data_IF_697520039468
#
_entry.id   IF_697520039468
#
_cell.length_a   1.000
_cell.length_b   1.000
_cell.length_c   1.000
_cell.angle_alpha   90.00
_cell.angle_beta   90.00
_cell.angle_gamma   90.00
#
_symmetry.space_group_name_H-M   'P 1'
#
loop_
_entity.id
_entity.type
_entity.pdbx_description
1 polymer ?
#
# COMPACT_ATOMS: atom_id res chain seq x y z
N UNK A 1 26.05 -40.68 52.10
CA UNK A 1 24.61 -41.43 51.52
C UNK A 1 23.37 -41.12 52.20
N UNK A 2 22.71 -40.20 52.16
CA UNK A 2 21.26 -40.17 52.00
C UNK A 2 20.47 -38.75 51.49
N UNK A 3 20.24 -38.95 50.66
CA UNK A 3 19.13 -37.82 49.89
C UNK A 3 18.11 -36.76 51.27
N UNK A 4 18.52 -35.46 50.73
CA UNK A 4 17.72 -34.62 51.32
C UNK A 4 16.32 -34.06 50.26
N UNK A 5 15.13 -34.88 50.73
CA UNK A 5 14.02 -34.68 50.06
C UNK A 5 13.86 -32.93 50.03
N UNK A 6 13.35 -32.36 48.66
CA UNK A 6 13.40 -31.34 48.48
C UNK A 6 11.63 -31.73 47.84
N UNK A 7 10.54 -31.28 48.66
CA UNK A 7 9.21 -30.67 48.30
C UNK A 7 8.77 -30.08 47.02
N UNK A 8 8.49 -30.15 45.67
CA UNK A 8 8.19 -29.57 44.92
C UNK A 8 6.80 -28.96 44.86
N UNK A 9 6.37 -27.83 45.19
CA UNK A 9 4.81 -27.04 44.99
C UNK A 9 4.76 -27.47 43.48
N UNK A 10 3.86 -27.93 42.99
CA UNK A 10 3.39 -28.03 41.46
C UNK A 10 1.92 -26.71 41.50
N UNK A 11 2.20 -25.51 41.34
CA UNK A 11 1.49 -25.21 41.00
C UNK A 11 0.48 -24.74 39.61
N UNK A 12 -0.24 -25.75 39.73
CA UNK A 12 -1.33 -25.79 38.24
C UNK A 12 -2.16 -24.23 38.56
N UNK A 13 -1.58 -23.04 37.01
CA UNK A 13 -2.29 -22.81 36.73
C UNK A 13 -3.18 -22.99 35.58
N UNK A 14 -4.48 -23.26 36.37
CA UNK A 14 -5.07 -23.60 35.17
C UNK A 14 -5.59 -22.37 34.93
N UNK A 15 -5.25 -22.15 33.49
CA UNK A 15 -5.52 -21.16 32.54
C UNK A 15 -7.38 -21.40 32.03
N UNK A 16 -7.99 -20.42 32.73
CA UNK A 16 -9.47 -20.74 32.23
C UNK A 16 -9.92 -19.61 31.05
N UNK A 17 -9.32 -19.82 29.66
CA UNK A 17 -10.08 -19.16 28.75
C UNK A 17 -11.01 -19.30 28.61
N UNK A 18 -11.53 -17.94 29.48
CA UNK A 18 -12.72 -17.25 29.19
C UNK A 18 -13.26 -17.08 27.54
N UNK A 19 -13.86 -17.30 27.28
CA UNK A 19 -14.54 -17.14 26.00
C UNK A 19 -15.19 -16.44 25.72
N UNK A 20 -14.54 -14.96 25.50
CA UNK A 20 -15.51 -13.34 25.66
C UNK A 20 -16.38 -13.96 24.19
N UNK A 21 -17.85 -14.59 24.43
CA UNK A 21 -19.20 -14.50 23.55
C UNK A 21 -19.04 -13.14 23.45
N UNK A 22 -17.94 -12.61 22.11
CA UNK A 22 -18.31 -11.04 21.37
C UNK A 22 -19.88 -11.01 21.19
N UNK A 23 -20.95 -10.49 21.87
CA UNK A 23 -21.86 -10.07 21.74
C UNK A 23 -22.03 -8.66 20.58
N UNK A 24 -21.96 -9.25 19.44
CA UNK A 24 -21.40 -7.98 18.15
C UNK A 24 -22.08 -8.82 16.91
N UNK A 25 -22.37 -10.65 16.68
CA UNK A 25 -22.95 -11.14 15.45
C UNK A 25 -24.44 -9.82 14.70
N UNK A 26 -23.54 -8.57 14.13
CA UNK A 26 -24.46 -8.23 13.41
C UNK A 26 -25.08 -9.32 12.41
N UNK A 27 -26.48 -9.49 12.13
CA UNK A 27 -26.77 -10.37 10.94
C UNK A 27 -26.79 -9.71 9.65
N UNK A 28 -26.92 -10.81 8.86
CA UNK A 28 -26.65 -10.18 7.23
C UNK A 28 -26.99 -9.09 6.78
N UNK A 29 -28.13 -8.45 7.49
CA UNK A 29 -29.00 -7.38 7.53
C UNK A 29 -28.56 -6.07 7.83
N UNK A 30 -27.29 -6.00 8.44
CA UNK A 30 -26.44 -5.06 8.89
C UNK A 30 -25.04 -4.81 8.15
N UNK A 31 -25.30 -5.82 7.57
CA UNK A 31 -23.98 -5.10 6.68
C UNK A 31 -23.92 -4.38 5.08
N UNK A 32 -22.82 -3.24 5.40
CA UNK A 32 -22.77 -2.39 4.18
C UNK A 32 -23.03 -2.82 2.91
N UNK A 33 -23.69 -2.04 2.26
CA UNK A 33 -24.08 -2.18 0.51
C UNK A 33 -23.02 -2.50 -0.46
N UNK A 34 -21.73 -1.32 0.47
CA UNK A 34 -20.52 -0.92 -0.60
C UNK A 34 -19.63 -0.97 0.24
N UNK A 35 -17.77 -1.29 -0.48
CA UNK A 35 -17.02 -1.25 0.10
C UNK A 35 -15.91 -1.31 -0.90
N UNK A 36 -14.79 -1.80 -0.14
CA UNK A 36 -13.51 -1.52 -1.28
C UNK A 36 -12.87 -3.53 -1.02
N UNK A 37 -12.15 -3.22 -1.88
CA UNK A 37 -11.34 -4.63 -2.44
C UNK A 37 -9.84 -3.87 -1.91
N UNK A 38 -8.75 -4.11 -0.98
CA UNK A 38 -7.40 -4.04 -0.84
C UNK A 38 -6.88 -4.99 -0.86
N UNK A 39 -6.39 -4.74 -2.35
CA UNK A 39 -5.07 -6.32 -2.64
C UNK A 39 -4.06 -6.02 -1.80
N UNK A 40 -2.83 -7.24 -1.69
CA UNK A 40 -2.07 -7.41 -1.05
C UNK A 40 -1.07 -6.90 -1.55
N UNK A 41 -0.59 -5.55 -1.43
CA UNK A 41 0.80 -4.75 -2.38
C UNK A 41 0.31 -3.74 -3.18
N UNK A 42 -1.58 -3.93 -3.46
CA UNK A 42 -2.29 -2.56 -3.83
C UNK A 42 -1.77 -1.42 -3.65
N UNK A 43 -1.57 -0.70 -4.74
CA UNK A 43 -1.68 1.27 -4.49
C UNK A 43 -2.78 1.37 -4.54
N UNK A 44 -4.09 1.39 -5.04
CA UNK A 44 -5.13 1.59 -4.96
C UNK A 44 -6.40 0.35 -4.65
N UNK A 45 -7.37 0.65 -3.59
CA UNK A 45 -8.84 -0.28 -3.80
C UNK A 45 -9.61 -0.01 -4.92
N UNK A 46 -10.45 -1.07 -5.07
CA UNK A 46 -11.22 -0.66 -5.87
C UNK A 46 -12.78 -1.36 -5.33
N UNK A 47 -13.73 -0.29 -5.84
CA UNK A 47 -14.99 0.06 -5.09
C UNK A 47 -15.26 -1.05 -5.35
N UNK A 48 -16.19 -1.52 -4.65
CA UNK A 48 -17.51 -2.56 -4.73
C UNK A 48 -19.25 -2.51 -4.03
N UNK A 49 -19.89 -2.91 -4.86
CA UNK A 49 -21.46 -3.04 -4.64
C UNK A 49 -22.11 -4.36 -3.87
N UNK A 50 -22.76 -4.33 -3.09
CA UNK A 50 -22.83 -5.84 -2.36
C UNK A 50 -24.17 -5.73 -3.06
N UNK A 51 -24.57 -7.66 -3.29
CA UNK A 51 -25.64 -7.70 -3.68
C UNK A 51 -26.31 -7.42 -2.30
N UNK A 52 -28.54 -7.74 -2.50
CA UNK A 52 -29.21 -7.74 -1.37
C UNK A 52 -29.49 -8.84 -0.84
N UNK A 53 -29.58 -10.01 -1.50
CA UNK A 53 -29.45 -11.41 -1.07
C UNK A 53 -28.21 -11.82 -0.64
N UNK A 54 -27.15 -11.40 -0.68
CA UNK A 54 -25.85 -11.93 -0.40
C UNK A 54 -25.14 -12.63 0.83
N UNK A 55 -24.53 -12.90 1.14
CA UNK A 55 -24.11 -13.76 2.49
C UNK A 55 -23.27 -12.63 3.25
N UNK A 56 -22.96 -12.76 5.12
CA UNK A 56 -22.14 -12.26 5.05
C UNK A 56 -20.63 -12.12 4.57
N UNK A 57 -19.52 -11.10 4.71
CA UNK A 57 -18.42 -10.96 4.14
C UNK A 57 -17.42 -11.62 4.91
N UNK A 58 -16.67 -12.76 3.86
CA UNK A 58 -15.45 -13.36 4.09
C UNK A 58 -14.56 -12.26 5.02
N UNK A 59 -14.66 -13.14 6.28
CA UNK A 59 -13.39 -12.22 7.29
C UNK A 59 -11.97 -12.24 7.12
N UNK A 60 -11.56 -12.39 6.33
CA UNK A 60 -9.98 -13.39 6.03
C UNK A 60 -9.98 -12.83 4.61
N UNK A 61 -8.13 -12.79 4.26
CA UNK A 61 -7.80 -12.42 2.76
C UNK A 61 -7.68 -13.86 1.96
N UNK A 62 -8.57 -13.37 1.01
CA UNK A 62 -8.82 -14.32 0.15
C UNK A 62 -8.14 -14.14 -1.22
N UNK A 63 -8.47 -15.29 -2.35
CA UNK A 63 -7.08 -15.35 -3.87
C UNK A 63 -8.60 -15.12 -4.30
N UNK A 64 -8.32 -14.18 -5.64
CA UNK A 64 -9.25 -13.74 -6.80
C UNK A 64 -8.99 -14.55 -7.78
N UNK A 65 -9.43 -15.51 -8.11
CA UNK A 65 -9.47 -16.70 -9.09
C UNK A 65 -10.58 -16.00 -10.21
N UNK A 66 -10.36 -16.65 -11.75
CA UNK A 66 -10.57 -16.26 -12.92
C UNK A 66 -10.80 -17.60 -13.58
N UNK A 67 -12.11 -17.79 -14.62
CA UNK A 67 -11.91 -18.98 -15.37
C UNK A 67 -10.73 -18.72 -16.23
N UNK A 68 -10.38 -19.51 -16.81
CA UNK A 68 -9.53 -20.27 -17.74
C UNK A 68 -9.58 -19.88 -19.00
N UNK A 69 -11.08 -20.39 -19.23
CA UNK A 69 -11.74 -20.00 -20.90
C UNK A 69 -12.66 -19.03 -20.77
N UNK A 70 -12.35 -18.32 -22.21
CA UNK A 70 -13.20 -16.91 -22.15
C UNK A 70 -14.73 -17.25 -22.04
N UNK A 71 -15.07 -18.37 -22.86
CA UNK A 71 -16.52 -19.14 -22.86
C UNK A 71 -17.26 -19.12 -21.17
N UNK A 72 -16.18 -19.42 -20.53
CA UNK A 72 -16.62 -19.99 -18.84
C UNK A 72 -16.69 -18.14 -18.20
N UNK A 73 -16.24 -17.02 -18.80
CA UNK A 73 -16.07 -15.90 -17.97
C UNK A 73 -17.22 -15.09 -17.49
N UNK A 74 -18.53 -15.69 -18.08
CA UNK A 74 -20.02 -15.18 -17.80
C UNK A 74 -20.54 -15.76 -16.40
N UNK A 75 -19.49 -16.93 -15.95
CA UNK A 75 -19.90 -17.57 -14.84
C UNK A 75 -21.73 -18.51 -14.92
N UNK A 76 -22.04 -18.57 -16.61
CA UNK A 76 -23.65 -19.09 -16.28
C UNK A 76 -23.73 -20.47 -16.51
N UNK A 77 -22.47 -20.76 -16.09
CA UNK A 77 -22.61 -22.35 -16.05
C UNK A 77 -21.67 -22.90 -14.96
N UNK A 78 -21.07 -23.95 -14.76
CA UNK A 78 -20.44 -24.58 -13.33
C UNK A 78 -18.99 -24.48 -14.30
N UNK A 79 -17.90 -24.07 -13.96
CA UNK A 79 -16.68 -24.35 -14.53
C UNK A 79 -16.38 -25.92 -14.66
N UNK A 80 -15.17 -26.17 -15.64
CA UNK A 80 -14.76 -27.25 -16.00
C UNK A 80 -14.43 -28.21 -14.45
N UNK A 81 -14.52 -29.40 -14.17
CA UNK A 81 -13.90 -30.05 -13.20
C UNK A 81 -12.29 -29.95 -12.56
N UNK A 82 -11.92 -29.61 -13.21
CA UNK A 82 -10.22 -29.43 -12.67
C UNK A 82 -10.32 -27.98 -12.34
N UNK A 83 -11.24 -27.14 -12.71
CA UNK A 83 -11.17 -25.48 -11.63
C UNK A 83 -12.04 -25.77 -10.66
N UNK A 84 -13.12 -26.31 -10.31
CA UNK A 84 -14.12 -26.92 -9.68
C UNK A 84 -13.14 -27.29 -8.28
N UNK A 85 -12.42 -28.09 -8.82
CA UNK A 85 -11.42 -28.92 -7.94
C UNK A 85 -10.61 -27.95 -7.06
N UNK A 86 -10.07 -27.25 -8.05
CA UNK A 86 -9.25 -25.88 -7.27
C UNK A 86 -9.95 -24.57 -6.52
N UNK A 87 -11.10 -24.61 -7.05
CA UNK A 87 -12.12 -23.81 -6.14
C UNK A 87 -11.95 -24.71 -4.60
N UNK A 88 -12.71 -25.55 -4.68
CA UNK A 88 -13.08 -26.56 -3.59
C UNK A 88 -11.67 -27.14 -2.89
N UNK A 89 -10.98 -26.87 -3.31
CA UNK A 89 -9.42 -27.16 -2.14
C UNK A 89 -8.93 -25.81 -1.41
N UNK A 90 -9.67 -24.66 -1.86
CA UNK A 90 -9.14 -23.43 -1.34
C UNK A 90 -10.06 -23.67 -0.19
N UNK A 91 -11.24 -24.51 0.16
CA UNK A 91 -11.89 -24.11 1.49
C UNK A 91 -12.77 -23.13 2.24
N UNK A 92 -13.30 -22.11 0.75
CA UNK A 92 -13.80 -21.15 1.17
C UNK A 92 -12.69 -19.98 0.81
N UNK A 93 -11.49 -19.73 0.44
CA UNK A 93 -10.74 -18.26 0.42
C UNK A 93 -10.57 -18.33 -0.79
N UNK A 94 -11.22 -19.18 -1.81
CA UNK A 94 -11.05 -18.54 -3.22
C UNK A 94 -12.49 -17.63 -3.64
N UNK A 95 -12.25 -16.32 -3.85
CA UNK A 95 -13.60 -15.45 -4.67
C UNK A 95 -13.14 -15.76 -6.17
N UNK A 96 -14.68 -16.31 -6.68
CA UNK A 96 -14.22 -16.17 -7.92
C UNK A 96 -14.83 -15.09 -8.63
N UNK A 97 -13.99 -14.47 -10.12
CA UNK A 97 -14.32 -13.01 -10.66
C UNK A 97 -14.64 -13.66 -12.24
N UNK A 98 -16.16 -13.15 -12.04
CA UNK A 98 -16.93 -13.20 -13.69
C UNK A 98 -17.02 -12.10 -14.32
N UNK A 99 -17.75 -11.93 -15.44
CA UNK A 99 -17.96 -11.29 -16.23
C UNK A 99 -19.55 -10.83 -15.74
N UNK A 100 -20.49 -9.40 -15.77
CA UNK A 100 -21.84 -9.00 -16.53
C UNK A 100 -21.81 -9.39 -17.51
N UNK A 101 -22.95 -10.56 -17.99
CA UNK A 101 -23.58 -10.96 -18.83
C UNK A 101 -24.83 -11.32 -19.23
N UNK A 102 -25.13 -12.36 -19.70
CA UNK A 102 -26.49 -13.02 -20.14
C UNK A 102 -27.36 -13.66 -18.87
N UNK A 103 -27.09 -14.25 -18.30
CA UNK A 103 -27.43 -14.91 -16.61
C UNK A 103 -27.42 -14.03 -15.62
N UNK A 104 -28.55 -14.17 -14.79
CA UNK A 104 -28.67 -13.32 -13.64
C UNK A 104 -27.59 -13.84 -12.43
N UNK A 105 -27.70 -12.30 -11.78
CA UNK A 105 -26.53 -12.54 -10.62
C UNK A 105 -26.86 -13.75 -9.50
N UNK A 106 -27.98 -14.03 -9.15
CA UNK A 106 -28.19 -14.97 -8.50
C UNK A 106 -27.98 -15.92 -9.20
N UNK A 107 -28.01 -16.46 -10.56
CA UNK A 107 -27.72 -18.18 -11.29
C UNK A 107 -25.98 -18.29 -10.82
N UNK A 108 -24.98 -17.07 -11.49
CA UNK A 108 -23.93 -17.03 -11.47
C UNK A 108 -23.74 -16.74 -9.60
N UNK A 109 -24.33 -16.48 -8.94
CA UNK A 109 -23.93 -16.77 -7.23
C UNK A 109 -24.23 -18.52 -6.96
N UNK A 110 -24.85 -18.68 -7.44
CA UNK A 110 -25.68 -19.99 -6.85
C UNK A 110 -24.45 -21.39 -7.80
N UNK A 111 -23.77 -20.85 -8.63
CA UNK A 111 -22.86 -21.59 -9.71
C UNK A 111 -21.61 -21.03 -8.62
N UNK A 112 -21.04 -20.16 -8.27
CA UNK A 112 -20.00 -20.03 -7.49
C UNK A 112 -20.33 -20.74 -5.97
N UNK A 113 -20.86 -21.01 -5.33
CA UNK A 113 -21.38 -21.18 -3.86
C UNK A 113 -21.37 -23.14 -4.69
N UNK A 114 -22.29 -23.50 -5.83
CA UNK A 114 -21.73 -25.08 -5.45
C UNK A 114 -20.72 -25.49 -5.75
N UNK A 115 -19.24 -24.73 -6.61
CA UNK A 115 -18.17 -24.79 -6.88
C UNK A 115 -17.03 -24.67 -5.24
N UNK A 116 -17.91 -24.64 -4.13
CA UNK A 116 -17.19 -24.11 -2.83
C UNK A 116 -16.56 -22.59 -3.02
N UNK A 117 -16.81 -21.70 -3.92
CA UNK A 117 -16.21 -20.60 -3.38
C UNK A 117 -16.91 -19.68 -2.34
N UNK A 118 -15.80 -19.00 -1.67
CA UNK A 118 -15.62 -18.03 -0.26
C UNK A 118 -16.50 -17.01 -1.21
N UNK A 119 -16.67 -16.75 -2.28
CA UNK A 119 -17.39 -15.36 -2.87
C UNK A 119 -17.52 -15.10 -4.38
N UNK A 120 -18.24 -14.32 -4.88
CA UNK A 120 -18.21 -14.13 -6.31
C UNK A 120 -17.92 -12.48 -6.22
N UNK A 121 -17.43 -12.15 -6.85
CA UNK A 121 -16.91 -11.12 -7.90
C UNK A 121 -17.98 -10.76 -9.15
N UNK A 122 -18.62 -9.72 -9.50
CA UNK A 122 -18.94 -9.75 -10.72
C UNK A 122 -18.72 -8.43 -11.45
N UNK A 123 -18.03 -8.63 -12.91
CA UNK A 123 -17.37 -7.38 -13.41
C UNK A 123 -18.14 -7.00 -14.61
N UNK A 124 -18.81 -5.36 -14.34
CA UNK A 124 -19.69 -4.63 -14.49
C UNK A 124 -19.38 -4.56 -16.53
N UNK A 125 -19.94 -4.45 -17.25
CA UNK A 125 -19.97 -4.02 -18.85
C UNK A 125 -19.66 -2.61 -18.53
N UNK A 126 -20.26 -1.65 -17.72
CA UNK A 126 -19.42 0.05 -17.75
C UNK A 126 -18.80 0.03 -16.40
N UNK A 127 -18.44 1.43 -16.28
CA UNK A 127 -18.21 1.89 -14.95
C UNK A 127 -19.13 2.46 -14.16
N UNK A 128 -20.18 2.75 -14.98
CA UNK A 128 -21.68 3.03 -14.33
C UNK A 128 -22.29 1.89 -13.24
N UNK A 129 -21.70 1.71 -12.06
CA UNK A 129 -22.07 0.73 -11.54
C UNK A 129 -22.97 1.11 -9.93
N UNK A 130 -24.15 0.19 -10.23
CA UNK A 130 -24.77 0.13 -9.04
C UNK A 130 -25.03 -1.16 -8.14
N UNK A 131 -24.98 -1.00 -6.69
CA UNK A 131 -25.76 -2.44 -6.68
C UNK A 131 -26.86 -3.09 -7.12
N UNK A 132 -26.56 -4.15 -7.15
CA UNK A 132 -27.79 -5.45 -8.09
C UNK A 132 -28.91 -5.25 -7.41
N UNK A 133 -29.95 -4.53 -7.51
CA UNK A 133 -31.39 -5.02 -7.25
C UNK A 133 -31.99 -6.78 -7.82
N UNK A 134 -31.76 -7.52 -6.88
CA UNK A 134 -32.47 -8.80 -6.90
C UNK A 134 -33.72 -9.12 -6.30
N UNK A 135 -35.07 -9.22 -6.68
CA UNK A 135 -36.47 -9.80 -5.73
C UNK A 135 -35.94 -11.63 -5.43
N UNK A 136 -35.11 -11.88 -4.92
CA UNK A 136 -34.75 -13.24 -4.33
C UNK A 136 -35.40 -13.29 -2.78
N UNK A 137 -36.11 -14.10 -2.46
CA UNK A 137 -36.03 -14.48 -1.35
C UNK A 137 -34.98 -15.19 -1.00
N UNK A 138 -34.44 -14.66 0.31
CA UNK A 138 -32.96 -14.54 0.69
C UNK A 138 -32.54 -15.77 1.55
N UNK A 139 -32.77 -16.74 1.13
CA UNK A 139 -31.99 -17.69 2.20
C UNK A 139 -30.96 -18.74 1.22
N UNK A 140 -30.97 -18.69 -0.22
CA UNK A 140 -29.95 -20.02 -0.84
C UNK A 140 -28.71 -19.20 -0.61
N UNK A 141 -28.29 -18.20 -0.71
CA UNK A 141 -27.21 -17.69 -1.22
C UNK A 141 -26.14 -17.24 0.58
N UNK A 142 -24.82 -17.96 0.81
CA UNK A 142 -24.67 -17.99 2.17
C UNK A 142 -23.29 -17.39 1.54
N UNK A 143 -22.83 -17.06 0.60
CA UNK A 143 -21.58 -16.30 0.52
C UNK A 143 -21.62 -14.85 0.18
N UNK A 144 -20.79 -13.93 0.34
CA UNK A 144 -20.86 -12.44 -0.56
C UNK A 144 -21.06 -12.91 -2.10
N UNK A 145 -21.74 -11.71 -2.22
CA UNK A 145 -21.74 -11.56 -4.19
C UNK A 145 -21.51 -10.08 -4.24
N UNK A 146 -20.74 -9.54 -4.93
CA UNK A 146 -20.69 -8.15 -5.12
C UNK A 146 -20.40 -7.86 -6.71
N UNK A 147 -20.40 -6.43 -6.90
CA UNK A 147 -20.52 -6.27 -8.57
C UNK A 147 -19.22 -5.21 -8.13
N UNK A 148 -18.72 -5.00 -8.88
CA UNK A 148 -16.78 -4.29 -9.65
C UNK A 148 -17.34 -3.13 -10.63
N UNK A 149 -16.47 -2.04 -11.07
CA UNK A 149 -17.07 -1.25 -12.14
C UNK A 149 -16.08 -1.81 -12.88
N UNK A 150 -16.61 -1.54 -14.47
CA UNK A 150 -15.40 -2.83 -15.52
C UNK A 150 -13.88 -2.17 -15.15
N UNK A 151 -13.50 -1.11 -15.14
CA UNK A 151 -11.81 -0.45 -14.94
C UNK A 151 -11.24 -1.43 -13.68
N UNK A 152 -12.14 -1.69 -12.44
CA UNK A 152 -11.92 -2.18 -11.40
C UNK A 152 -11.68 -3.76 -11.34
N UNK A 153 -12.71 -4.18 -12.49
CA UNK A 153 -12.07 -5.49 -13.04
C UNK A 153 -11.34 -5.68 -14.07
N UNK A 154 -11.05 -4.97 -14.96
CA UNK A 154 -9.99 -4.78 -16.03
C UNK A 154 -8.40 -4.67 -14.86
N UNK A 155 -8.19 -3.91 -13.44
CA UNK A 155 -7.16 -3.98 -12.94
C UNK A 155 -6.84 -5.47 -12.45
N UNK A 156 -8.13 -5.92 -11.71
CA UNK A 156 -8.24 -7.47 -10.92
C UNK A 156 -7.67 -8.31 -12.07
N UNK A 157 -7.72 -8.31 -13.55
CA UNK A 157 -7.29 -9.61 -14.23
C UNK A 157 -5.80 -9.10 -15.30
N UNK A 158 -5.78 -8.14 -15.00
CA UNK A 158 -4.67 -7.59 -15.50
C UNK A 158 -3.36 -8.02 -14.75
N UNK A 159 -3.87 -7.85 -13.34
CA UNK A 159 -2.69 -8.31 -12.05
C UNK A 159 -2.71 -10.11 -12.28
N UNK A 160 -4.00 -10.02 -12.14
CA UNK A 160 -4.33 -11.73 -12.21
C UNK A 160 -3.67 -12.87 -13.31
N UNK A 161 -2.85 -11.93 -14.37
CA UNK A 161 -2.39 -12.88 -15.59
C UNK A 161 -0.93 -12.79 -15.45
N UNK A 162 -0.83 -11.75 -14.32
CA UNK A 162 0.86 -11.81 -13.95
C UNK A 162 1.16 -12.09 -12.61
N UNK A 163 0.32 -12.63 -11.73
CA UNK A 163 0.74 -13.35 -11.02
C UNK A 163 -1.03 -13.64 -9.66
N UNK A 164 -0.96 -14.66 -8.74
CA UNK A 164 -1.68 -15.03 -7.98
C UNK A 164 -2.07 -13.48 -7.19
N UNK A 165 -3.38 -13.32 -7.48
CA UNK A 165 -3.85 -12.18 -6.87
C UNK A 165 -4.93 -12.65 -5.26
N UNK A 166 -4.47 -11.83 -4.34
CA UNK A 166 -4.56 -12.13 -3.09
C UNK A 166 -5.21 -10.32 -2.36
N UNK A 167 -6.51 -10.71 -1.72
CA UNK A 167 -6.83 -8.94 -1.27
C UNK A 167 -7.85 -9.43 -0.12
N UNK A 168 -8.41 -8.22 0.79
CA UNK A 168 -9.34 -8.24 1.06
C UNK A 168 -10.81 -7.50 0.77
N UNK A 169 -11.84 -7.94 1.23
CA UNK A 169 -13.35 -7.25 0.69
C UNK A 169 -13.38 -6.83 2.03
N UNK A 170 -13.44 -5.16 2.18
CA UNK A 170 -13.47 -4.73 3.24
C UNK A 170 -14.75 -4.06 3.28
N UNK A 171 -16.13 -3.62 4.26
CA UNK A 171 -17.37 -3.39 4.02
C UNK A 171 -16.72 -1.70 4.60
N UNK A 172 -17.24 -0.41 3.95
CA UNK A 172 -17.25 0.45 4.21
C UNK A 172 -18.63 0.91 4.97
N UNK A 173 -18.03 1.90 6.29
CA UNK A 173 -19.38 2.44 6.69
C UNK A 173 -18.96 4.43 6.97
N UNK A 174 -19.60 5.01 6.37
CA UNK A 174 -19.61 6.38 6.70
C UNK A 174 -20.45 7.20 7.84
N UNK A 175 -19.74 8.30 8.79
CA UNK A 175 -19.98 8.83 9.56
C UNK A 175 -20.36 10.50 8.75
N UNK A 176 -21.75 10.98 9.58
CA UNK A 176 -21.67 12.49 8.78
C UNK A 176 -21.35 13.12 9.00
N UNK A 177 -20.74 13.39 10.25
CA UNK A 177 -20.13 15.00 11.29
C UNK A 177 -18.69 14.02 11.95
N UNK A 178 -18.05 14.32 11.24
CA UNK A 178 -17.31 15.41 9.85
C UNK A 178 -17.74 13.87 8.83
N UNK A 179 -17.85 14.14 7.68
CA UNK A 179 -18.45 12.64 6.43
C UNK A 179 -16.88 11.87 6.38
N UNK A 180 -16.94 10.85 6.99
CA UNK A 180 -15.79 10.19 7.10
C UNK A 180 -16.08 8.71 7.02
N UNK A 181 -15.49 7.98 5.80
CA UNK A 181 -15.66 6.50 5.41
C UNK A 181 -14.73 5.61 6.04
N UNK A 182 -14.73 4.75 6.75
CA UNK A 182 -13.57 3.85 7.02
C UNK A 182 -13.92 2.32 7.22
N UNK A 183 -13.05 1.26 7.37
CA UNK A 183 -13.28 -0.12 7.68
C UNK A 183 -14.12 0.12 8.89
N UNK A 184 -15.25 -1.00 8.98
CA UNK A 184 -16.19 -1.17 10.19
C UNK A 184 -15.39 -1.85 11.31
N UNK A 185 -14.26 -2.55 11.24
CA UNK A 185 -13.82 -3.22 12.02
C UNK A 185 -12.26 -3.10 12.30
N UNK A 186 -11.82 -2.85 13.64
CA UNK A 186 -10.27 -2.92 13.55
C UNK A 186 -9.39 -3.42 12.87
N UNK A 187 -9.74 -5.28 12.87
CA UNK A 187 -9.28 -5.95 11.97
C UNK A 187 -8.92 -5.76 10.58
N UNK A 188 -9.61 -4.92 9.80
CA UNK A 188 -9.84 -4.22 8.57
C UNK A 188 -8.89 -3.38 8.51
N UNK A 189 -9.22 -1.95 9.49
CA UNK A 189 -8.23 -1.17 9.08
C UNK A 189 -6.54 -1.48 9.27
N UNK A 190 -6.16 -2.15 10.18
CA UNK A 190 -5.13 -3.05 10.25
C UNK A 190 -4.27 -3.24 9.33
N UNK A 191 -5.48 -4.23 8.09
CA UNK A 191 -5.18 -4.80 6.97
C UNK A 191 -4.60 -3.53 6.13
N UNK A 192 -5.83 -2.56 6.18
CA UNK A 192 -5.59 -1.43 5.26
C UNK A 192 -4.26 -0.59 5.06
N UNK A 193 -3.78 -0.16 6.52
CA UNK A 193 -2.93 0.54 6.54
C UNK A 193 -1.36 -0.60 6.86
N UNK A 194 -1.61 -1.99 6.31
CA UNK A 194 -1.24 -2.75 6.53
C UNK A 194 -0.40 -3.63 5.88
N UNK A 195 -1.36 -3.83 4.66
CA UNK A 195 -1.37 -4.48 3.49
C UNK A 195 -1.16 -3.83 2.05
N UNK A 196 -1.70 -2.40 1.74
CA UNK A 196 -1.88 -1.30 1.30
C UNK A 196 -0.50 -0.98 0.68
N UNK A 197 0.14 -0.64 -0.26
CA UNK A 197 1.12 -0.09 -0.64
C UNK A 197 1.04 2.04 -0.54
N UNK A 198 2.01 2.36 -0.01
CA UNK A 198 1.66 4.23 0.25
C UNK A 198 3.10 4.48 0.13
N UNK A 199 4.25 3.62 0.17
CA UNK A 199 5.64 4.45 0.27
C UNK A 199 6.68 2.90 0.22
N UNK A 200 7.94 3.07 -0.01
CA UNK A 200 8.68 2.33 0.16
C UNK A 200 10.18 2.87 -0.43
N UNK A 201 11.19 1.50 -0.80
CA UNK A 201 12.33 1.73 -0.92
C UNK A 201 11.90 0.66 -2.14
N UNK A 202 13.03 1.37 -3.32
CA UNK A 202 13.68 0.71 -4.34
C UNK A 202 14.90 0.02 -4.09
N UNK A 203 15.00 -0.96 -4.43
CA UNK A 203 16.43 -1.62 -4.02
C UNK A 203 16.63 -2.35 -5.20
N UNK A 204 18.20 -2.45 -5.35
CA UNK A 204 18.86 -2.92 -6.33
C UNK A 204 18.71 -4.77 -6.31
N UNK A 205 18.09 -5.60 -7.69
CA UNK A 205 18.46 -6.86 -7.27
C UNK A 205 19.27 -8.11 -7.34
N UNK A 206 19.96 -7.22 -7.46
CA UNK A 206 21.50 -8.15 -7.37
C UNK A 206 22.13 -8.07 -5.32
N UNK A 207 21.94 -7.26 -5.39
CA UNK A 207 22.39 -6.66 -3.78
C UNK A 207 21.62 -7.00 -2.83
N UNK A 208 20.00 -6.33 -2.97
CA UNK A 208 18.89 -5.97 -2.14
C UNK A 208 19.65 -4.30 -1.69
N UNK A 209 20.39 -3.95 -1.89
CA UNK A 209 20.92 -2.41 -1.86
C UNK A 209 19.33 -1.12 -1.76
N UNK A 210 19.68 -0.38 -0.93
CA UNK A 210 18.34 0.41 -1.09
C UNK A 210 19.42 1.67 -1.82
N UNK A 211 18.85 1.81 -3.32
CA UNK A 211 18.69 2.89 -3.78
C UNK A 211 18.28 4.43 -3.86
N UNK A 212 16.63 3.99 -2.94
CA UNK A 212 16.00 5.02 -2.45
C UNK A 212 14.90 4.96 -2.52
N UNK A 213 13.97 6.03 -1.57
CA UNK A 213 12.44 5.76 -1.23
C UNK A 213 11.99 6.06 -2.60
N UNK A 214 10.25 5.74 -2.37
CA UNK A 214 9.41 5.99 -3.23
C UNK A 214 7.92 6.11 -2.41
N UNK A 215 6.81 7.12 -3.15
CA UNK A 215 5.79 7.35 -2.36
C UNK A 215 4.57 6.66 -3.75
N UNK A 216 4.04 5.43 -2.84
CA UNK A 216 2.46 5.30 -4.36
C UNK A 216 1.80 6.46 -4.88
N UNK A 217 1.21 6.11 -5.96
CA UNK A 217 0.15 6.63 -6.30
C UNK A 217 -1.27 6.34 -5.51
N UNK A 218 -2.03 7.54 -5.76
CA UNK A 218 -3.40 6.46 -5.44
C UNK A 218 -4.15 6.09 -6.58
N UNK A 219 -3.26 5.39 -7.64
CA UNK A 219 -4.22 4.65 -8.31
C UNK A 219 -2.80 3.98 -9.00
N UNK A 220 -3.13 2.59 -9.93
CA UNK A 220 -2.45 1.96 -10.23
C UNK A 220 -2.54 0.37 -9.36
N UNK A 221 -1.93 -0.42 -10.04
CA UNK A 221 -2.35 -1.68 -9.53
C UNK A 221 -1.81 -2.39 -8.40
N UNK A 222 -1.13 -3.79 -8.05
CA UNK A 222 0.07 -4.11 -7.48
C UNK A 222 1.25 -3.85 -7.69
N UNK A 223 2.42 -3.76 -6.83
CA UNK A 223 3.30 -3.58 -6.93
C UNK A 223 4.37 -4.75 -6.70
N UNK A 224 4.61 -5.06 -8.00
CA UNK A 224 5.72 -6.04 -7.98
C UNK A 224 6.46 -7.01 -7.39
N UNK A 225 6.28 -8.17 -6.86
CA UNK A 225 6.71 -8.88 -6.60
C UNK A 225 8.52 -9.86 -6.80
N UNK A 226 8.17 -9.65 -7.89
CA UNK A 226 9.54 -9.98 -9.11
C UNK A 226 10.56 -8.75 -9.63
N UNK A 227 11.43 -9.16 -9.84
CA UNK A 227 12.52 -8.04 -10.17
C UNK A 227 11.99 -8.04 -11.89
N UNK A 228 12.19 -6.33 -11.38
CA UNK A 228 12.01 -5.65 -12.96
C UNK A 228 13.14 -5.10 -13.85
N UNK A 229 13.64 -5.21 -14.70
CA UNK A 229 14.71 -4.51 -15.30
C UNK A 229 14.03 -3.51 -15.92
N UNK A 230 14.54 -2.47 -15.89
CA UNK A 230 14.62 -0.95 -16.22
C UNK A 230 14.43 -0.78 -17.74
N UNK A 231 13.43 0.17 -18.19
CA UNK A 231 13.93 0.27 -19.79
C UNK A 231 14.58 1.63 -19.79
N UNK A 232 14.97 2.29 -21.29
CA UNK A 232 15.68 3.22 -21.17
C UNK A 232 14.57 4.41 -21.28
N UNK A 233 15.63 5.71 -20.97
CA UNK A 233 15.04 6.48 -20.62
C UNK A 233 14.39 7.05 -22.37
N UNK A 234 13.07 7.26 -22.50
CA UNK A 234 12.89 7.89 -23.68
C UNK A 234 13.08 9.27 -23.89
N UNK A 235 14.15 9.44 -24.53
CA UNK A 235 15.11 10.63 -24.77
C UNK A 235 13.74 11.64 -25.92
N UNK A 236 12.94 12.27 -24.97
CA UNK A 236 12.28 13.52 -25.37
C UNK A 236 11.27 13.06 -26.22
N UNK A 237 9.93 12.99 -26.49
CA UNK A 237 8.73 13.46 -26.85
C UNK A 237 7.61 12.80 -25.69
N UNK A 238 7.49 13.26 -25.00
CA UNK A 238 6.10 13.30 -24.07
C UNK A 238 5.39 12.35 -23.33
N UNK A 239 5.89 11.26 -24.14
CA UNK A 239 4.81 10.02 -23.22
C UNK A 239 3.53 10.38 -23.51
N UNK A 240 3.02 11.27 -24.21
CA UNK A 240 1.84 11.59 -24.79
C UNK A 240 1.27 11.24 -26.29
N UNK A 241 2.16 10.90 -26.74
CA UNK A 241 2.14 9.99 -28.58
C UNK A 241 1.47 8.36 -27.87
N UNK A 242 0.66 7.67 -28.14
CA UNK A 242 0.28 6.21 -28.04
C UNK A 242 1.76 5.58 -28.97
N UNK A 243 2.50 6.39 -29.92
CA UNK A 243 3.89 5.60 -30.55
C UNK A 243 5.19 6.00 -30.01
N UNK A 244 5.21 5.26 -28.80
CA UNK A 244 7.05 5.46 -28.05
C UNK A 244 7.62 4.32 -29.22
N UNK A 245 8.13 4.80 -30.32
CA UNK A 245 8.85 4.25 -31.54
C UNK A 245 10.17 3.93 -31.02
N UNK A 246 9.94 2.53 -30.50
CA UNK A 246 11.76 2.01 -30.85
C UNK A 246 12.11 1.88 -29.25
N UNK A 247 11.63 1.74 -28.77
CA UNK A 247 11.87 1.14 -27.00
C UNK A 247 10.88 0.08 -26.24
N UNK A 248 11.87 -0.94 -26.30
CA UNK A 248 10.91 -1.86 -25.56
C UNK A 248 10.59 -1.90 -24.00
N UNK A 249 9.52 -1.62 -24.11
CA UNK A 249 9.32 -1.72 -22.68
C UNK A 249 8.31 -2.63 -22.03
N UNK A 250 8.23 -3.60 -22.67
CA UNK A 250 7.60 -4.51 -22.66
C UNK A 250 8.00 -5.51 -20.87
N UNK A 251 6.94 -5.61 -19.92
CA UNK A 251 7.70 -5.86 -18.93
C UNK A 251 8.70 -5.52 -17.66
N UNK A 252 8.92 -4.02 -18.38
CA UNK A 252 9.89 -3.51 -17.45
C UNK A 252 9.26 -2.32 -16.89
N UNK A 253 10.11 -1.51 -16.06
CA UNK A 253 9.57 -0.56 -15.09
C UNK A 253 10.04 1.23 -16.38
N UNK A 254 9.27 1.64 -16.44
CA UNK A 254 9.41 3.11 -17.36
C UNK A 254 9.74 4.53 -16.34
N UNK A 255 10.83 4.74 -16.82
CA UNK A 255 11.06 6.23 -15.91
C UNK A 255 9.84 7.37 -16.83
N UNK A 256 9.07 8.15 -15.90
CA UNK A 256 7.88 9.10 -16.33
C UNK A 256 8.74 10.61 -15.77
N UNK A 257 8.47 11.73 -16.68
CA UNK A 257 8.78 12.97 -16.62
C UNK A 257 7.57 13.13 -15.41
N UNK A 258 7.74 13.86 -13.92
CA UNK A 258 6.65 14.18 -13.39
C UNK A 258 6.01 15.54 -13.85
N UNK A 259 6.85 16.37 -14.14
CA UNK A 259 6.96 18.04 -14.84
C UNK A 259 6.52 18.91 -16.07
N UNK A 260 7.63 17.85 -16.54
CA UNK A 260 7.48 18.19 -17.91
C UNK A 260 6.95 17.57 -18.84
N UNK A 261 5.61 18.36 -19.64
CA UNK A 261 5.02 17.47 -20.88
C UNK A 261 3.89 17.70 -21.52
N UNK A 262 3.19 18.13 -22.69
CA UNK A 262 2.55 18.60 -23.16
C UNK A 262 0.92 17.80 -22.61
N UNK A 263 1.06 16.56 -22.44
CA UNK A 263 -0.24 16.39 -21.30
C UNK A 263 -0.01 15.86 -19.95
N UNK A 264 -0.99 15.47 -19.33
CA UNK A 264 -0.78 15.09 -17.47
C UNK A 264 0.03 13.57 -17.44
N UNK A 265 0.40 13.83 -16.61
CA UNK A 265 1.39 12.54 -16.06
C UNK A 265 0.24 11.21 -16.28
N UNK A 266 -1.46 11.14 -15.66
CA UNK A 266 -2.00 9.98 -15.89
C UNK A 266 -1.91 9.22 -17.38
N UNK A 267 -2.10 10.43 -18.15
CA UNK A 267 -1.58 9.98 -19.74
C UNK A 267 -0.20 9.30 -20.32
N UNK A 268 0.59 10.21 -19.76
CA UNK A 268 1.67 9.18 -19.94
C UNK A 268 1.72 7.91 -19.37
N UNK A 269 1.43 7.72 -18.14
CA UNK A 269 1.45 6.33 -17.63
C UNK A 269 0.46 5.21 -18.07
N UNK A 270 -0.72 5.76 -18.76
CA UNK A 270 -1.37 4.92 -19.75
C UNK A 270 -0.91 4.54 -21.28
N UNK A 271 -0.12 5.51 -21.76
CA UNK A 271 0.46 5.28 -23.00
C UNK A 271 1.85 4.15 -22.65
N UNK A 272 2.15 4.48 -21.65
CA UNK A 272 3.45 3.45 -20.86
C UNK A 272 3.16 2.06 -20.87
N UNK A 273 1.96 1.82 -20.00
CA UNK A 273 0.68 0.77 -19.86
C UNK A 273 0.39 0.03 -21.29
N UNK A 274 -0.37 1.04 -22.21
CA UNK A 274 -0.39 0.32 -23.75
C UNK A 274 1.01 -0.18 -24.23
N UNK A 275 2.03 0.76 -23.73
CA UNK A 275 3.54 0.10 -24.61
C UNK A 275 3.71 -0.95 -23.90
N UNK A 276 3.33 -1.82 -22.86
CA UNK A 276 3.90 -3.40 -22.41
C UNK A 276 4.32 -2.98 -21.44
N UNK A 277 4.73 -1.59 -20.29
CA UNK A 277 5.10 -1.52 -19.29
C UNK A 277 4.75 -1.91 -17.93
N UNK A 278 5.33 -2.73 -17.05
CA UNK A 278 4.84 -3.47 -15.94
C UNK A 278 4.58 -2.20 -15.02
N UNK A 279 5.30 -1.10 -14.92
CA UNK A 279 5.59 -0.48 -13.53
C UNK A 279 5.68 1.10 -14.14
N UNK A 280 5.27 2.35 -13.37
CA UNK A 280 5.53 3.28 -13.89
C UNK A 280 6.30 4.22 -12.69
N UNK A 281 7.18 4.68 -12.77
CA UNK A 281 8.54 5.93 -11.76
C UNK A 281 8.06 7.07 -11.99
N UNK A 282 7.59 8.12 -11.86
CA UNK A 282 7.34 9.12 -11.85
C UNK A 282 8.51 10.08 -11.47
N UNK A 283 9.22 10.57 -12.32
CA UNK A 283 10.24 11.01 -11.87
C UNK A 283 10.17 12.56 -10.88
N UNK A 284 9.69 13.13 -9.76
CA UNK A 284 9.77 14.32 -9.59
C UNK A 284 10.88 15.23 -9.58
N UNK A 285 11.00 16.47 -10.08
CA UNK A 285 12.42 17.51 -10.17
C UNK A 285 12.09 18.08 -8.81
N UNK A 286 11.06 18.12 -7.74
CA UNK A 286 11.44 19.06 -7.00
C UNK A 286 11.13 18.49 -5.38
N UNK A 287 12.44 18.25 -5.02
CA UNK A 287 12.59 17.58 -3.45
C UNK A 287 11.33 18.34 -2.23
N UNK A 288 10.93 19.87 -3.02
CA UNK A 288 10.14 20.55 -1.98
C UNK A 288 8.14 19.94 -2.42
N UNK A 289 8.03 19.30 -3.49
CA UNK A 289 6.32 18.30 -3.64
C UNK A 289 6.97 16.86 -4.23
N UNK A 290 7.39 16.58 -3.42
CA UNK A 290 6.98 15.24 -3.36
C UNK A 290 6.28 14.46 -2.85
N UNK A 291 5.24 14.55 -3.45
CA UNK A 291 3.58 14.28 -3.24
C UNK A 291 3.16 13.28 -3.78
N UNK A 292 2.48 12.51 -3.45
CA UNK A 292 1.71 10.84 -3.68
C UNK A 292 0.98 11.42 -5.18
N UNK A 293 1.15 11.16 -6.36
CA UNK A 293 0.46 11.34 -7.53
C UNK A 293 -1.36 10.84 -7.32
N UNK A 294 -2.14 11.92 -7.08
CA UNK A 294 -3.27 12.18 -6.79
C UNK A 294 -4.41 11.96 -8.58
N UNK A 295 -5.30 11.29 -8.48
CA UNK A 295 -6.16 11.84 -9.61
C UNK A 295 -7.74 12.41 -8.63
N UNK A 296 -8.30 13.60 -9.55
CA UNK A 296 -9.38 14.35 -9.20
C UNK A 296 -10.40 13.61 -8.52
N UNK A 297 -10.56 12.03 -9.63
CA UNK A 297 -11.82 11.21 -8.89
C UNK A 297 -11.10 9.71 -9.25
N UNK A 298 -10.91 9.24 -8.02
CA UNK A 298 -10.56 8.07 -7.57
C UNK A 298 -10.90 6.91 -8.96
N UNK A 299 -12.07 6.88 -9.70
CA UNK A 299 -12.37 5.77 -10.76
C UNK A 299 -11.66 6.16 -11.93
N UNK A 300 -11.02 7.67 -12.04
CA UNK A 300 -10.27 8.06 -13.53
C UNK A 300 -9.14 7.19 -13.39
N UNK A 301 -8.60 6.74 -12.39
CA UNK A 301 -7.19 5.87 -11.43
C UNK A 301 -7.56 4.22 -11.91
N UNK A 302 -8.28 3.79 -12.01
CA UNK A 302 -8.98 2.17 -12.41
C UNK A 302 -8.69 1.84 -14.04
N UNK A 303 -8.43 2.85 -14.51
CA UNK A 303 -7.98 2.38 -15.80
C UNK A 303 -6.27 2.52 -15.98
N UNK A 304 -5.64 2.44 -15.05
CA UNK A 304 -4.41 2.57 -15.07
C UNK A 304 -4.08 0.95 -14.01
N UNK A 305 -3.74 0.15 -14.47
CA UNK A 305 -3.37 -1.21 -14.42
C UNK A 305 -2.44 -1.64 -13.96
N UNK A 306 -0.98 -0.78 -14.00
CA UNK A 306 0.41 -0.75 -13.29
C UNK A 306 0.49 -0.12 -12.46
N UNK A 307 1.40 -0.64 -11.30
CA UNK A 307 1.82 -0.17 -10.44
C UNK A 307 2.51 1.49 -10.52
N UNK A 308 1.98 2.41 -9.99
CA UNK A 308 2.20 3.83 -10.28
C UNK A 308 3.17 4.49 -9.25
N UNK A 309 4.33 4.42 -9.16
CA UNK A 309 5.13 5.26 -7.93
C UNK A 309 5.79 6.43 -8.12
N UNK A 310 6.22 7.37 -7.55
CA UNK A 310 6.68 9.07 -7.25
C UNK A 310 8.61 8.27 -6.98
N UNK A 311 9.45 8.84 -7.60
CA UNK A 311 10.73 8.70 -6.94
C UNK A 311 11.41 10.01 -7.49
N UNK A 312 12.20 10.54 -6.30
CA UNK A 312 13.29 11.60 -7.21
C UNK A 312 13.90 11.63 -8.30
N UNK A 313 14.83 12.77 -8.75
CA UNK A 313 15.97 12.88 -9.34
C UNK A 313 16.85 11.82 -9.21
N UNK A 314 17.47 12.24 -8.38
CA UNK A 314 18.48 11.57 -7.59
C UNK A 314 18.78 9.69 -7.41
N UNK A 315 17.32 9.17 -7.20
CA UNK A 315 17.06 8.39 -6.95
C UNK A 315 16.97 7.71 -8.91
N UNK A 316 16.45 8.49 -9.65
CA UNK A 316 16.66 8.09 -11.35
C UNK A 316 18.27 8.45 -11.38
N UNK A 317 18.50 8.80 -11.35
CA UNK A 317 20.30 8.93 -11.25
C UNK A 317 20.93 7.76 -11.03
N UNK A 318 20.50 7.06 -9.82
CA UNK A 318 21.17 5.61 -9.85
C UNK A 318 20.29 5.01 -10.10
N UNK A 319 19.12 4.71 -10.78
CA UNK A 319 18.22 3.97 -11.60
C UNK A 319 18.88 4.14 -12.74
N UNK A 320 19.86 4.50 -13.31
CA UNK A 320 20.34 4.69 -14.50
C UNK A 320 21.07 4.38 -14.52
N UNK A 321 22.24 4.77 -13.83
CA UNK A 321 23.51 4.35 -13.17
C UNK A 321 23.67 2.47 -13.26
N UNK A 322 22.45 2.24 -12.35
CA UNK A 322 22.38 0.65 -12.39
C UNK A 322 22.01 -0.16 -13.16
N UNK A 323 21.47 0.32 -14.16
CA UNK A 323 20.63 0.34 -16.16
C UNK A 323 21.94 -0.12 -16.68
N UNK A 324 22.90 0.97 -16.64
CA UNK A 324 23.68 1.17 -17.83
C UNK A 324 25.45 0.61 -17.14
N UNK A 325 25.67 0.26 -15.69
CA UNK A 325 26.85 -0.55 -15.27
C UNK A 325 26.50 -1.99 -15.69
N UNK A 326 28.25 -2.26 -16.35
CA UNK A 326 28.46 -3.47 -16.70
C UNK A 326 28.23 -4.70 -15.75
N UNK A 327 27.65 -5.63 -16.00
CA UNK A 327 27.20 -6.85 -15.11
C UNK A 327 28.53 -7.67 -15.15
N UNK A 328 29.09 -8.02 -13.94
CA UNK A 328 30.50 -8.52 -13.71
C UNK A 328 30.39 -10.15 -13.71
N UNK A 329 28.41 -10.45 -13.66
CA UNK A 329 28.46 -11.88 -13.18
C UNK A 329 27.58 -12.58 -14.24
N UNK A 330 26.83 -11.86 -14.88
CA UNK A 330 25.93 -12.14 -16.00
C UNK A 330 24.17 -11.63 -15.44
N UNK A 331 24.31 -11.68 -13.88
CA UNK A 331 23.31 -11.09 -13.51
C UNK A 331 22.38 -10.04 -13.90
N UNK A 332 21.12 -10.43 -14.26
CA UNK A 332 20.32 -9.19 -14.60
C UNK A 332 20.11 -8.46 -13.49
N UNK A 333 20.49 -6.71 -13.81
CA UNK A 333 20.68 -5.49 -13.05
C UNK A 333 19.38 -5.25 -13.40
N UNK A 334 18.17 -5.90 -12.64
CA UNK A 334 16.19 -5.20 -12.13
C UNK A 334 16.79 -4.39 -10.93
N UNK A 335 15.33 -3.66 -10.50
CA UNK A 335 14.94 -3.38 -9.28
C UNK A 335 14.06 -4.59 -8.73
N UNK A 336 13.68 -4.36 -6.40
CA UNK A 336 12.69 -4.84 -6.53
C UNK A 336 12.63 -3.61 -5.67
N UNK A 337 11.20 -4.06 -5.17
CA UNK A 337 10.49 -3.30 -4.17
C UNK A 337 10.16 -3.68 -2.63
N UNK A 338 10.47 -2.71 -2.09
CA UNK A 338 10.32 -3.50 -0.35
C UNK A 338 9.27 -2.37 0.12
N UNK A 339 8.33 -2.57 0.53
CA UNK A 339 7.11 -1.73 1.24
C UNK A 339 7.37 -1.39 2.62
N UNK A 340 7.39 0.02 2.78
CA UNK A 340 7.34 0.66 3.85
C UNK A 340 7.09 2.44 4.41
N UNK A 341 5.21 1.96 4.72
CA UNK A 341 4.44 2.94 4.74
C UNK A 341 4.52 4.03 5.83
N UNK A 342 5.56 3.85 6.58
CA UNK A 342 5.98 4.91 7.68
C UNK A 342 6.74 6.20 7.26
N UNK A 343 7.17 5.56 5.42
CA UNK A 343 7.77 6.81 4.61
C UNK A 343 6.93 7.75 4.13
N UNK A 344 5.60 7.48 3.95
CA UNK A 344 4.20 8.01 3.52
C UNK A 344 4.08 8.98 4.61
N UNK A 345 4.23 8.33 5.73
CA UNK A 345 3.57 9.16 7.05
C UNK A 345 4.25 10.10 7.45
N UNK A 346 5.68 9.90 7.33
CA UNK A 346 6.35 11.20 7.77
C UNK A 346 6.25 12.25 6.06
N UNK A 347 6.39 12.50 5.34
CA UNK A 347 5.93 12.56 4.09
C UNK A 347 4.81 13.65 3.92
N UNK A 348 3.44 12.94 4.33
CA UNK A 348 2.40 13.30 4.26
C UNK A 348 2.35 14.31 6.16
N UNK A 349 2.80 14.46 6.81
CA UNK A 349 3.62 15.32 7.93
C UNK A 349 3.80 16.53 7.73
N UNK A 350 4.78 16.41 6.59
CA UNK A 350 5.65 17.57 6.04
C UNK A 350 5.07 18.24 5.10
N UNK A 351 4.34 17.87 4.45
CA UNK A 351 2.80 18.03 3.85
C UNK A 351 1.78 19.28 3.92
N UNK A 352 1.64 18.89 5.52
CA UNK A 352 0.78 19.65 6.31
C UNK A 352 1.10 20.74 6.67
N UNK A 353 2.98 20.90 6.73
CA UNK A 353 3.73 22.25 7.36
C UNK A 353 4.17 23.07 6.08
N UNK A 354 3.06 22.78 4.69
CA UNK A 354 3.07 23.68 4.11
C UNK A 354 1.90 24.84 3.79
N UNK A 355 1.13 24.88 5.15
CA UNK A 355 0.13 25.26 5.22
C UNK A 355 0.30 26.13 6.42
N UNK A 356 0.32 27.38 6.57
CA UNK A 356 0.74 27.96 7.86
C UNK A 356 -0.45 28.04 8.84
N UNK A 357 -1.84 27.33 8.75
CA UNK A 357 -2.80 27.20 9.49
C UNK A 357 -2.03 25.94 10.85
N UNK A 358 -1.82 24.46 9.52
CA UNK A 358 -1.29 23.79 10.65
C UNK A 358 -0.23 23.90 11.55
N UNK A 359 0.79 24.99 11.63
CA UNK A 359 1.80 24.93 12.54
C UNK A 359 1.17 25.91 13.71
N UNK A 360 1.92 25.46 15.08
CA UNK A 360 1.66 25.92 16.36
C UNK A 360 1.54 27.14 16.53
N UNK A 361 0.74 27.95 16.83
CA UNK A 361 0.90 29.55 17.26
C UNK A 361 1.97 30.07 18.02
N UNK A 362 2.55 28.98 19.07
CA UNK A 362 3.74 29.33 20.10
C UNK A 362 4.56 28.99 19.03
N UNK A 363 5.72 29.91 19.48
CA UNK A 363 7.49 29.54 18.97
C UNK A 363 7.60 28.32 19.46
N UNK A 364 7.96 28.33 20.94
CA UNK A 364 8.13 26.70 21.78
C UNK A 364 7.84 25.36 21.10
N UNK A 365 6.26 26.17 20.89
CA UNK A 365 5.50 24.49 20.14
C UNK A 365 5.52 24.01 19.15
N UNK A 366 6.11 24.85 17.78
CA UNK A 366 6.64 25.06 16.76
C UNK A 366 7.93 23.76 17.03
N UNK A 367 8.87 24.42 17.74
CA UNK A 367 10.53 24.09 17.79
C UNK A 367 9.73 22.40 18.47
N UNK A 368 9.35 22.21 19.67
CA UNK A 368 8.87 20.85 19.57
C UNK A 368 8.51 20.26 18.74
N UNK A 369 7.60 20.26 17.66
CA UNK A 369 6.91 19.77 16.49
C UNK A 369 8.31 19.91 15.42
N UNK A 370 9.40 20.22 15.62
CA UNK A 370 10.33 20.17 14.63
C UNK A 370 10.97 19.34 15.00
N UNK A 371 11.39 19.06 15.94
CA UNK A 371 12.22 18.05 17.12
C UNK A 371 11.47 16.61 17.06
N UNK A 372 10.50 16.30 17.47
CA UNK A 372 9.70 15.28 16.79
C UNK A 372 9.36 15.19 15.77
N UNK A 373 9.68 15.47 14.78
CA UNK A 373 9.88 15.15 13.40
C UNK A 373 10.91 14.61 12.94
N UNK A 374 11.94 15.37 13.21
CA UNK A 374 13.47 15.19 13.46
C UNK A 374 14.24 14.04 13.87
N UNK A 375 13.49 13.52 15.23
CA UNK A 375 13.71 12.28 16.05
C UNK A 375 12.79 11.50 15.56
N UNK A 376 12.08 10.79 14.27
CA UNK A 376 11.04 10.02 13.35
C UNK A 376 12.76 9.19 12.69
N UNK A 377 12.24 7.90 13.30
CA UNK A 377 12.90 7.07 12.81
C UNK A 377 13.22 6.95 11.10
N UNK A 378 12.45 7.17 10.38
CA UNK A 378 11.73 7.26 9.18
C UNK A 378 13.03 8.38 8.34
N UNK A 379 13.57 9.50 9.45
CA UNK A 379 13.67 10.72 8.65
C UNK A 379 15.20 10.89 8.28
N UNK A 380 15.22 10.94 6.82
CA UNK A 380 16.36 11.18 5.66
C UNK A 380 16.65 12.81 5.56
N UNK A 381 18.17 12.95 4.79
CA UNK A 381 18.61 14.28 4.64
C UNK A 381 17.49 14.91 3.83
N UNK A 382 16.54 14.36 2.83
CA UNK A 382 15.47 14.47 1.70
C UNK A 382 14.81 14.83 2.79
N UNK A 383 14.11 14.44 3.95
CA UNK A 383 12.75 15.21 4.76
C UNK A 383 13.54 16.34 5.31
N UNK A 384 15.31 16.28 6.29
CA UNK A 384 15.43 17.17 6.51
C UNK A 384 15.45 18.23 6.03
N UNK A 385 15.84 18.25 4.88
CA UNK A 385 15.74 19.62 4.40
C UNK A 385 14.45 20.03 3.82
N UNK A 386 13.33 19.26 3.50
CA UNK A 386 11.84 19.84 3.34
C UNK A 386 11.58 20.50 4.89
N UNK A 387 11.63 19.85 5.78
CA UNK A 387 11.54 19.91 6.94
C UNK A 387 11.74 21.43 7.25
N UNK A 388 13.53 22.01 7.21
CA UNK A 388 13.98 22.91 7.17
C UNK A 388 13.56 23.85 6.19
N UNK A 389 12.76 23.78 4.97
CA UNK A 389 12.70 24.54 4.36
C UNK A 389 10.81 25.25 4.55
N UNK A 390 9.91 23.99 4.79
CA UNK A 390 8.44 24.25 5.67
C UNK A 390 9.21 25.31 7.11
N UNK A 391 10.06 24.78 7.74
CA UNK A 391 9.72 25.46 9.14
C UNK A 391 10.67 27.26 8.85
N UNK A 392 11.58 27.38 7.68
CA UNK A 392 12.20 28.79 7.33
C UNK A 392 10.84 29.73 6.53
N UNK A 393 10.47 28.96 5.65
CA UNK A 393 9.48 29.82 4.58
C UNK A 393 8.20 29.88 5.07
N UNK A 394 7.67 29.22 5.87
CA UNK A 394 6.15 29.16 6.46
C UNK A 394 5.52 29.07 7.72
N UNK A 395 6.78 28.28 7.80
CA UNK A 395 6.99 28.29 9.64
C UNK A 395 7.04 29.33 10.63
N UNK A 396 7.75 30.53 10.37
CA UNK A 396 8.42 31.94 10.49
C UNK A 396 9.62 31.57 11.34
N UNK A 397 10.18 29.95 11.16
CA UNK A 397 11.34 30.11 12.23
C UNK A 397 12.37 30.60 11.64
N UNK A 398 13.82 30.93 12.32
CA UNK A 398 15.00 31.48 11.56
C UNK A 398 16.01 30.26 11.50
N UNK A 399 17.14 30.75 10.89
CA UNK A 399 18.15 29.87 10.43
C UNK A 399 18.86 29.26 12.29
N UNK A 400 19.05 30.16 12.65
CA UNK A 400 19.73 30.28 14.41
C UNK A 400 18.60 29.49 15.05
N UNK A 401 17.30 29.31 14.80
CA UNK A 401 16.31 28.22 15.70
C UNK A 401 16.76 27.13 15.16
N UNK A 402 17.24 26.64 14.04
CA UNK A 402 16.86 25.69 13.03
C UNK A 402 18.53 24.83 13.66
N UNK A 403 19.31 25.80 13.39
CA UNK A 403 20.87 25.30 13.74
C UNK A 403 20.52 24.87 15.27
N UNK A 404 20.14 25.30 16.04
CA UNK A 404 19.98 24.62 17.46
C UNK A 404 18.54 23.45 17.74
N UNK A 405 17.95 23.47 16.47
CA UNK A 405 16.85 22.19 16.77
C UNK A 405 17.51 21.01 16.24
N UNK A 406 18.25 21.25 14.62
CA UNK A 406 18.86 20.04 13.88
C UNK A 406 20.13 19.56 14.75
N UNK A 407 20.92 20.36 15.64
CA UNK A 407 22.23 20.13 16.24
C UNK A 407 21.97 18.72 17.05
N UNK A 408 22.87 17.72 16.78
CA UNK A 408 22.88 16.26 17.36
C UNK A 408 22.90 16.98 18.57
N UNK A 409 21.65 15.81 19.62
CA UNK A 409 21.64 16.03 20.63
C UNK A 409 23.51 15.72 21.95
N UNK A 410 24.17 16.49 22.02
CA UNK A 410 25.52 16.25 23.02
C UNK A 410 25.11 15.62 23.77
N UNK A 411 25.65 14.40 23.89
CA UNK A 411 25.93 12.97 25.23
C UNK A 411 26.00 13.44 25.95
N UNK A 412 25.63 14.07 27.29
CA UNK A 412 25.82 14.77 27.99
C UNK A 412 26.26 13.37 29.18
N UNK A 413 26.53 12.41 28.62
CA UNK A 413 27.11 11.47 29.29
C UNK A 413 29.00 11.72 29.97
N UNK A 414 29.09 12.04 28.44
CA UNK A 414 30.38 12.52 28.50
C UNK A 414 31.20 13.43 29.01
N UNK A 415 30.52 14.72 29.83
CA UNK A 415 31.34 15.86 30.70
C UNK A 415 31.49 15.77 32.27
N UNK A 416 31.54 14.38 32.38
CA UNK A 416 32.35 14.24 33.66
C UNK A 416 33.81 14.31 33.40
N UNK A 417 34.01 15.09 33.59
CA UNK A 417 35.69 15.71 33.83
C UNK A 417 36.20 15.16 34.97
N UNK A 418 37.32 14.47 35.36
CA UNK A 418 37.77 13.86 36.56
C UNK A 418 38.13 15.24 37.06
N UNK A 419 37.84 14.62 38.71
CA UNK A 419 38.31 16.13 39.89
C UNK A 419 39.53 16.12 40.05
N UNK A 420 39.79 17.42 40.11
CA UNK A 420 41.23 18.25 40.62
C UNK A 420 41.53 17.33 41.87
N UNK A 421 42.75 16.55 41.81
CA UNK A 421 43.42 16.56 42.54
C UNK A 421 43.91 17.63 43.25
N UNK A 422 43.48 18.34 44.58
CA UNK A 422 43.97 19.24 45.74
C UNK A 422 45.29 18.48 45.93
N UNK A 423 46.72 19.14 46.40
CA UNK A 423 47.74 18.71 47.32
C UNK A 423 47.68 19.49 48.79
N UNK A 424 47.84 18.69 49.39
CA UNK A 424 48.63 18.89 50.93
C UNK A 424 47.90 18.35 52.37
N UNK A 425 48.36 17.03 52.56
CA UNK A 425 47.55 17.26 53.68
C UNK A 425 48.97 17.21 54.90
N UNK A 426 49.95 17.77 55.70
CA UNK A 426 50.69 17.64 55.96
C UNK A 426 50.82 16.50 57.35
N UNK A 427 51.45 15.01 57.59
CA UNK A 427 51.13 14.57 58.64
C UNK A 427 52.75 14.83 59.64
N UNK A 428 52.10 15.29 61.20
CA UNK A 428 53.15 15.54 62.04
C UNK A 428 53.30 13.82 62.21
N UNK A 429 54.53 13.02 62.30
CA UNK A 429 54.84 12.11 63.28
C UNK A 429 55.79 12.57 64.50
N UNK A 430 55.94 12.52 65.45
CA UNK A 430 56.93 13.09 66.74
C UNK A 430 58.18 11.17 66.58
N UNK A 431 59.22 12.05 65.76
CA UNK A 431 61.01 11.99 66.85
C UNK A 431 62.01 12.57 65.92
#
# INVERSE_FOLDING_TARGET
MKASMWRVAALAWSATVALARGNGATGPADEPHWGRIYLRNGVAPIQYFRDSFSGPMVPHEVEFVFPKRDEDREGCAMLPDDEQEAIRAANGTAVLVVDRGTCTFELKSRNAQAMGAGGLVVVSLSDDVKAPVALVEGEDIEMPSLAVRRSGGQLLRAVGSRERLFGRIIPMTCTRKPYQCQPRRDVEKQYVSSATVRSGFVLAASSNETLGEFLAATYGGVLPTKALDIAHDVESTDGCNATTSGVDMKGMAVLVSGDKGACSVLERVTHAESAGAAMALIVSSSNASFARPTVQESWEGYNVTIPTIVITDALRDKLVEQRDSPSADGVKRGIRFQRQNEIADVWDEIRKLSVASSWPARTARREKLVQRLLSSAWVDDAHVKAIKRAFLDVGGGSVASWDRLSAPAVDESSAREPAENLPGAVVKEEL
#
